data_IF_972862439002
#
_entry.id   IF_972862439002
#
_cell.length_a   1.000
_cell.length_b   1.000
_cell.length_c   1.000
_cell.angle_alpha   90.00
_cell.angle_beta   90.00
_cell.angle_gamma   90.00
#
_symmetry.space_group_name_H-M   'P 1'
#
loop_
_entity.id
_entity.type
_entity.pdbx_description
1 polymer ?
#
# COMPACT_ATOMS: atom_id res chain seq x y z
N UNK A 1 -57.58 3.72 -17.28
CA UNK A 1 -55.39 3.67 -16.82
C UNK A 1 -55.64 2.27 -17.31
N UNK A 2 -54.21 2.55 -18.64
CA UNK A 2 -54.20 1.42 -18.98
C UNK A 2 -53.33 0.37 -18.77
N UNK A 3 -53.77 -0.88 -18.84
CA UNK A 3 -53.04 -1.98 -17.91
C UNK A 3 -51.86 -2.20 -18.59
N UNK A 4 -51.50 -1.51 -20.19
CA UNK A 4 -50.20 -1.70 -21.04
C UNK A 4 -48.92 -0.72 -19.97
N UNK A 5 -49.04 0.33 -19.65
CA UNK A 5 -48.30 0.93 -19.01
C UNK A 5 -47.73 0.46 -17.71
N UNK A 6 -48.47 -0.44 -16.99
CA UNK A 6 -48.16 -1.12 -15.69
C UNK A 6 -47.49 -2.01 -15.78
N UNK A 7 -47.38 -3.10 -17.35
CA UNK A 7 -46.77 -4.06 -17.16
C UNK A 7 -45.43 -3.76 -17.80
N UNK A 8 -44.93 -2.76 -18.54
CA UNK A 8 -43.72 -2.02 -18.68
C UNK A 8 -43.04 -1.17 -17.49
N UNK A 9 -43.74 -1.23 -16.63
CA UNK A 9 -43.09 -0.47 -15.41
C UNK A 9 -41.93 -1.77 -14.66
N UNK A 10 -43.00 -2.63 -14.19
CA UNK A 10 -42.55 -3.91 -13.42
C UNK A 10 -41.70 -4.42 -14.11
N UNK A 11 -41.64 -4.95 -15.53
CA UNK A 11 -40.41 -5.34 -16.09
C UNK A 11 -39.00 -4.09 -16.14
N UNK A 12 -39.27 -3.27 -15.98
CA UNK A 12 -38.05 -2.23 -15.97
C UNK A 12 -37.26 -2.24 -14.10
N UNK A 13 -38.13 -2.72 -13.48
CA UNK A 13 -38.20 -3.16 -12.08
C UNK A 13 -37.03 -4.05 -11.96
N UNK A 14 -37.59 -5.02 -12.31
CA UNK A 14 -36.73 -5.94 -12.00
C UNK A 14 -35.17 -6.65 -12.77
N UNK A 15 -35.03 -6.06 -13.67
CA UNK A 15 -33.72 -5.59 -14.13
C UNK A 15 -32.77 -4.67 -13.86
N UNK A 16 -32.45 -4.14 -12.87
CA UNK A 16 -31.81 -3.91 -12.14
C UNK A 16 -30.77 -4.55 -11.48
N UNK A 17 -30.50 -5.37 -11.37
CA UNK A 17 -29.23 -6.40 -11.28
C UNK A 17 -28.29 -5.33 -10.86
N UNK A 18 -27.81 -5.01 -9.77
CA UNK A 18 -26.55 -4.37 -9.46
C UNK A 18 -25.40 -5.43 -9.58
N UNK A 19 -24.51 -5.20 -10.85
CA UNK A 19 -23.49 -5.72 -10.67
C UNK A 19 -22.38 -4.99 -9.76
N UNK A 20 -22.46 -5.33 -8.46
CA UNK A 20 -21.19 -4.89 -7.73
C UNK A 20 -19.93 -5.83 -8.57
N UNK A 21 -19.25 -4.90 -9.56
CA UNK A 21 -17.84 -5.55 -9.55
C UNK A 21 -17.26 -5.56 -8.28
N UNK A 22 -16.63 -6.70 -8.47
CA UNK A 22 -15.88 -6.59 -6.86
C UNK A 22 -14.63 -6.06 -6.69
N UNK A 23 -15.20 -5.46 -5.94
CA UNK A 23 -13.89 -4.51 -5.65
C UNK A 23 -12.69 -5.38 -4.79
N UNK A 24 -11.08 -5.26 -5.71
CA UNK A 24 -10.50 -5.96 -5.48
C UNK A 24 -9.43 -5.30 -3.72
N UNK A 25 -10.17 -6.79 -2.82
CA UNK A 25 -9.56 -6.56 -1.60
C UNK A 25 -9.32 -8.03 -1.32
N UNK A 26 -8.59 -8.19 -0.34
CA UNK A 26 -8.42 -9.66 0.55
C UNK A 26 -9.35 -10.06 1.40
N UNK A 27 -9.48 -10.99 1.79
CA UNK A 27 -11.16 -11.76 2.66
C UNK A 27 -10.57 -11.14 4.31
N UNK A 28 -11.24 -10.33 4.22
CA UNK A 28 -11.58 -9.64 5.96
C UNK A 28 -10.82 -10.65 7.02
N UNK A 29 -11.30 -11.78 6.91
CA UNK A 29 -11.15 -12.87 7.50
C UNK A 29 -9.80 -14.05 7.88
N UNK A 30 -9.52 -13.79 6.70
CA UNK A 30 -8.31 -13.89 6.23
C UNK A 30 -7.11 -13.24 6.08
N UNK A 31 -6.70 -11.80 6.10
CA UNK A 31 -6.42 -11.14 5.55
C UNK A 31 -5.04 -11.29 6.81
N UNK A 32 -4.96 -11.20 7.90
CA UNK A 32 -3.57 -11.44 8.87
C UNK A 32 -2.55 -12.54 8.27
N UNK A 33 -3.08 -13.59 7.58
CA UNK A 33 -2.71 -14.92 6.92
C UNK A 33 -2.26 -14.08 5.36
N UNK A 34 -3.01 -13.37 4.90
CA UNK A 34 -2.59 -13.08 3.17
C UNK A 34 -1.01 -12.53 3.47
N UNK A 35 -0.53 -11.73 4.61
CA UNK A 35 0.69 -11.33 4.48
C UNK A 35 2.28 -12.66 4.60
N UNK A 36 1.76 -13.17 5.46
CA UNK A 36 2.24 -14.54 5.92
C UNK A 36 2.92 -15.45 4.39
N UNK A 37 1.16 -15.71 4.10
CA UNK A 37 1.05 -16.58 2.76
C UNK A 37 1.68 -16.36 1.63
N UNK A 38 1.90 -14.63 1.79
CA UNK A 38 2.82 -14.08 0.52
C UNK A 38 4.15 -14.55 0.84
N UNK A 39 4.49 -14.27 2.45
CA UNK A 39 6.36 -14.43 2.62
C UNK A 39 6.43 -15.79 2.12
N UNK A 40 5.47 -16.91 2.36
CA UNK A 40 5.85 -18.20 2.43
C UNK A 40 5.96 -18.48 0.91
N UNK A 41 5.86 -17.85 -0.36
CA UNK A 41 5.52 -17.95 -1.58
C UNK A 41 4.05 -18.26 -1.96
N UNK A 42 3.09 -18.52 -1.73
CA UNK A 42 1.83 -18.92 -1.52
C UNK A 42 1.35 -18.45 -3.09
N UNK A 43 1.36 -17.15 -3.16
CA UNK A 43 1.49 -16.58 -4.56
C UNK A 43 2.04 -16.84 -5.86
N UNK A 44 2.60 -17.84 -5.49
CA UNK A 44 3.06 -18.61 -6.50
C UNK A 44 2.91 -19.97 -6.86
N UNK A 45 2.66 -20.71 -5.37
CA UNK A 45 2.44 -22.00 -5.44
C UNK A 45 1.06 -22.50 -5.52
N UNK A 46 0.34 -22.02 -4.78
CA UNK A 46 -1.07 -21.80 -4.37
C UNK A 46 -1.93 -20.53 -4.87
N UNK A 47 -1.62 -20.65 -6.48
CA UNK A 47 -2.11 -19.39 -6.80
C UNK A 47 -4.02 -19.49 -6.82
N UNK A 48 -4.50 -20.93 -6.48
CA UNK A 48 -6.13 -20.98 -7.07
C UNK A 48 -6.69 -20.52 -5.80
N UNK A 49 -6.01 -20.27 -4.16
CA UNK A 49 -6.32 -20.24 -3.20
C UNK A 49 -5.35 -18.88 -2.88
N UNK A 50 -5.09 -18.20 -3.01
CA UNK A 50 -4.28 -16.80 -3.25
C UNK A 50 -5.37 -15.87 -4.03
N UNK A 51 -5.24 -16.11 -5.20
CA UNK A 51 -6.45 -15.47 -5.86
C UNK A 51 -8.14 -15.46 -5.19
N UNK A 52 -8.18 -16.42 -4.77
CA UNK A 52 -9.81 -16.66 -3.61
C UNK A 52 -9.53 -15.45 -2.47
N UNK A 53 -8.68 -15.87 -1.66
CA UNK A 53 -8.18 -15.02 -0.44
C UNK A 53 -7.97 -13.91 -0.17
N UNK A 54 -6.46 -13.78 -0.99
CA UNK A 54 -5.64 -12.70 -1.20
C UNK A 54 -5.02 -11.94 -2.27
N UNK A 55 -6.37 -11.95 -2.86
CA UNK A 55 -6.13 -11.09 -4.59
C UNK A 55 -5.49 -9.82 -4.92
N UNK A 56 -5.16 -9.34 -3.96
CA UNK A 56 -4.79 -7.62 -3.61
C UNK A 56 -3.30 -7.72 -2.66
N UNK A 57 -3.29 -8.55 -2.31
CA UNK A 57 -1.55 -9.30 -1.09
C UNK A 57 -1.02 -9.55 -2.24
N UNK A 58 -1.21 -10.53 -3.17
CA UNK A 58 -0.67 -11.44 -4.27
C UNK A 58 -0.66 -10.25 -5.53
N UNK A 59 -1.34 -9.21 -5.50
CA UNK A 59 -1.09 -8.77 -6.73
C UNK A 59 -2.24 -9.36 -8.16
N UNK A 60 -2.86 -10.25 -7.65
CA UNK A 60 -3.56 -10.42 -8.85
C UNK A 60 -4.75 -9.74 -8.92
N UNK A 61 -4.80 -8.35 -8.72
CA UNK A 61 -6.25 -7.28 -9.16
C UNK A 61 -5.57 -6.50 -8.97
N UNK A 62 -5.85 -4.87 -9.38
CA UNK A 62 -5.50 -3.48 -8.81
C UNK A 62 -6.43 -3.02 -7.99
N UNK A 63 -6.29 -2.67 -6.69
CA UNK A 63 -7.26 -1.86 -6.06
C UNK A 63 -8.14 -0.80 -6.35
N UNK A 64 -8.92 0.03 -6.31
CA UNK A 64 -10.04 0.61 -6.72
C UNK A 64 -9.37 2.18 -6.84
N UNK A 65 -8.85 2.34 -6.15
CA UNK A 65 -8.02 3.46 -6.33
C UNK A 65 -7.02 3.65 -7.39
N UNK A 66 -6.42 2.25 -7.74
CA UNK A 66 -5.91 3.01 -8.77
C UNK A 66 -6.31 3.31 -10.10
N UNK A 67 -7.46 3.65 -10.16
CA UNK A 67 -8.42 3.94 -11.18
C UNK A 67 -7.95 5.56 -10.78
N UNK A 68 -8.29 5.75 -9.42
CA UNK A 68 -8.24 7.32 -8.91
C UNK A 68 -7.87 8.00 -9.62
N UNK A 69 -8.11 9.88 -9.48
CA UNK A 69 -7.22 10.20 -9.88
C UNK A 69 -5.96 10.45 -9.29
N UNK A 70 -5.73 10.38 -7.94
CA UNK A 70 -4.78 10.49 -7.07
C UNK A 70 -3.87 9.31 -6.55
N UNK A 71 -4.69 7.85 -7.20
CA UNK A 71 -4.43 6.90 -6.77
C UNK A 71 -4.34 6.46 -5.61
N UNK A 72 -3.65 5.30 -5.09
CA UNK A 72 -3.40 5.13 -3.96
C UNK A 72 -2.30 5.52 -2.60
N UNK A 73 -2.77 5.58 -1.30
CA UNK A 73 -2.09 5.38 -0.60
C UNK A 73 -1.16 4.00 -0.15
N UNK A 74 -0.07 3.84 0.72
CA UNK A 74 0.77 2.89 1.29
C UNK A 74 -0.69 1.66 1.32
N UNK A 75 -1.46 1.42 2.02
CA UNK A 75 -2.60 0.93 2.52
C UNK A 75 -3.98 0.78 1.93
N UNK A 76 -3.66 0.90 0.12
CA UNK A 76 -4.82 0.84 -0.77
C UNK A 76 -5.62 1.36 -0.34
N UNK A 77 -5.68 2.94 0.55
CA UNK A 77 -6.95 3.81 0.48
C UNK A 77 -6.72 4.52 -0.99
N UNK A 78 -8.14 5.44 -1.39
CA UNK A 78 -8.04 6.46 -2.11
C UNK A 78 -6.63 7.63 -1.48
N UNK A 79 -5.92 8.25 -2.31
CA UNK A 79 -4.87 9.27 -1.83
C UNK A 79 -5.63 10.38 -2.38
N UNK A 80 -5.83 11.63 -1.13
CA UNK A 80 -6.66 12.69 -1.35
C UNK A 80 -6.12 13.75 -2.30
N UNK A 81 -4.43 13.28 -2.84
CA UNK A 81 -3.81 14.16 -3.23
C UNK A 81 -3.05 13.41 -4.50
N UNK A 82 -2.54 13.84 -5.42
CA UNK A 82 -1.72 13.31 -6.56
C UNK A 82 -0.15 13.10 -5.73
N UNK A 83 0.04 13.89 -5.08
CA UNK A 83 1.82 13.68 -4.15
C UNK A 83 1.28 12.67 -2.79
N UNK A 84 0.48 12.33 -2.84
CA UNK A 84 0.14 11.17 -1.92
C UNK A 84 0.03 12.15 -0.31
N UNK A 85 0.33 13.49 -0.36
CA UNK A 85 -0.20 14.22 0.80
C UNK A 85 -1.23 13.97 1.53
N UNK A 86 -1.62 13.66 2.51
CA UNK A 86 -2.60 13.30 3.60
C UNK A 86 -2.73 12.02 3.65
N UNK A 87 -2.12 11.20 2.95
CA UNK A 87 -2.01 9.82 3.52
C UNK A 87 -1.25 9.42 4.70
N UNK A 88 -2.28 8.61 5.20
CA UNK A 88 -1.25 7.63 6.72
C UNK A 88 0.10 7.95 6.77
N UNK A 89 1.29 8.31 7.10
CA UNK A 89 2.38 7.68 7.19
C UNK A 89 2.61 6.14 7.31
N UNK A 90 3.42 5.16 6.89
CA UNK A 90 3.66 4.18 7.97
C UNK A 90 3.91 3.95 8.95
N UNK A 91 3.47 4.12 10.11
CA UNK A 91 3.67 4.26 11.38
C UNK A 91 2.65 3.56 12.39
N UNK A 92 3.54 2.49 13.82
CA UNK A 92 2.33 1.77 14.39
C UNK A 92 1.55 3.01 15.36
N UNK A 93 0.39 2.88 15.61
CA UNK A 93 -0.74 3.73 16.14
C UNK A 93 -0.61 3.60 17.58
N UNK A 94 -0.36 2.26 18.04
CA UNK A 94 0.25 1.85 19.74
C UNK A 94 1.56 1.33 20.07
N UNK A 95 2.83 2.20 19.92
CA UNK A 95 3.76 1.71 20.26
C UNK A 95 3.81 0.25 20.77
N UNK A 96 3.66 0.74 22.07
CA UNK A 96 3.99 -0.40 23.16
C UNK A 96 2.98 -1.28 23.33
N UNK A 97 1.96 -1.49 22.85
CA UNK A 97 1.17 -2.68 22.65
C UNK A 97 1.29 -3.50 21.50
N UNK A 98 2.07 -2.91 20.31
CA UNK A 98 2.60 -2.96 18.55
C UNK A 98 3.79 -4.23 18.95
N UNK A 99 4.88 -3.36 20.11
CA UNK A 99 5.69 -4.79 20.35
C UNK A 99 5.39 -5.14 21.13
N UNK A 100 4.64 -4.95 21.97
CA UNK A 100 4.29 -6.33 23.24
C UNK A 100 3.43 -7.80 22.13
N UNK A 101 3.45 -7.54 21.49
CA UNK A 101 1.91 -8.14 20.62
C UNK A 101 2.33 -8.92 19.30
N UNK A 102 4.08 -8.48 19.14
CA UNK A 102 4.59 -8.81 17.74
C UNK A 102 4.37 -10.14 17.31
N UNK A 103 4.04 -11.64 18.12
CA UNK A 103 3.70 -12.88 17.70
C UNK A 103 2.55 -12.89 17.12
N UNK A 104 1.33 -11.86 17.29
CA UNK A 104 -0.01 -11.94 16.61
C UNK A 104 0.18 -11.56 14.95
N UNK A 105 1.32 -10.53 14.53
CA UNK A 105 1.17 -10.19 13.20
C UNK A 105 0.66 -11.42 12.39
N UNK A 106 0.91 -12.45 12.22
CA UNK A 106 0.22 -13.57 11.39
C UNK A 106 -0.60 -14.49 11.95
N UNK A 107 -1.28 -13.89 13.23
CA UNK A 107 -2.35 -14.89 13.62
C UNK A 107 -3.66 -14.26 13.24
N UNK A 108 -4.54 -15.23 13.03
CA UNK A 108 -5.58 -15.14 12.69
C UNK A 108 -6.79 -14.31 14.20
N UNK A 109 -8.03 -14.06 13.79
CA UNK A 109 -8.60 -13.64 15.10
C UNK A 109 -8.61 -12.34 15.24
N UNK A 110 -8.77 -11.97 16.43
CA UNK A 110 -9.07 -10.22 16.96
C UNK A 110 -7.74 -9.21 17.47
N UNK A 111 -6.58 -10.43 17.75
CA UNK A 111 -5.33 -9.68 17.84
C UNK A 111 -4.99 -9.84 16.63
N UNK A 112 -4.32 -10.30 15.54
CA UNK A 112 -3.96 -10.52 14.23
C UNK A 112 -4.59 -9.24 13.52
N UNK A 113 -6.24 -9.42 13.32
CA UNK A 113 -6.94 -8.29 12.79
C UNK A 113 -6.22 -6.82 13.37
N UNK A 114 -5.96 -6.42 14.98
CA UNK A 114 -5.79 -5.80 15.51
C UNK A 114 -3.79 -5.18 14.93
N UNK A 115 -3.31 -6.28 14.65
CA UNK A 115 -1.98 -6.38 14.88
C UNK A 115 -1.86 -5.44 12.98
N UNK A 116 -2.42 -6.20 12.38
CA UNK A 116 -1.96 -5.50 10.74
C UNK A 116 -3.01 -4.30 10.31
N UNK A 117 -3.99 -3.98 11.33
CA UNK A 117 -4.57 -2.48 11.01
C UNK A 117 -3.60 -1.41 11.99
N UNK A 118 -3.41 -1.46 12.87
CA UNK A 118 -2.57 -0.72 13.79
C UNK A 118 -0.98 -1.16 13.76
N UNK A 119 -0.50 -1.74 13.41
CA UNK A 119 0.97 -1.80 14.01
C UNK A 119 1.60 -2.24 12.62
N UNK A 120 1.40 -1.88 11.33
CA UNK A 120 2.13 -1.56 10.13
C UNK A 120 3.64 -1.79 10.18
N UNK A 121 4.24 -1.08 11.22
CA UNK A 121 6.20 -0.67 11.04
C UNK A 121 6.52 -2.40 11.83
N UNK A 122 5.64 -2.59 13.02
CA UNK A 122 6.28 -3.51 13.63
C UNK A 122 6.21 -5.04 13.04
N UNK A 123 4.97 -5.35 12.08
CA UNK A 123 4.44 -6.10 11.29
C UNK A 123 5.37 -6.16 9.70
N UNK A 124 5.64 -5.27 9.89
CA UNK A 124 6.69 -5.05 8.49
C UNK A 124 5.70 -5.20 7.76
N UNK A 125 4.53 -4.62 7.51
CA UNK A 125 3.19 -4.84 6.23
C UNK A 125 3.48 -3.69 5.40
N UNK A 126 4.20 -2.31 5.66
CA UNK A 126 4.44 -1.38 4.99
C UNK A 126 5.46 -1.64 4.19
N UNK A 127 5.46 -1.53 2.39
CA UNK A 127 7.39 -1.79 1.97
C UNK A 127 8.17 -0.23 2.92
N UNK A 128 9.28 -0.48 3.31
CA UNK A 128 10.19 -0.35 3.71
C UNK A 128 10.79 0.53 3.04
N UNK A 129 10.11 1.36 1.69
CA UNK A 129 10.99 2.29 1.00
C UNK A 129 9.32 3.58 0.86
N UNK A 130 8.79 3.88 1.81
CA UNK A 130 8.12 4.79 1.86
C UNK A 130 9.02 6.37 1.69
N UNK A 131 10.04 6.13 1.20
CA UNK A 131 10.58 7.58 0.78
C UNK A 131 10.75 8.06 -0.39
N UNK A 132 10.29 6.98 -1.64
CA UNK A 132 9.52 7.83 -2.96
C UNK A 132 8.43 8.11 -3.17
N UNK A 133 7.54 8.12 -1.95
CA UNK A 133 6.48 9.39 -2.00
C UNK A 133 6.78 10.36 -1.09
N UNK A 134 7.46 10.51 -0.35
CA UNK A 134 8.51 11.91 0.68
C UNK A 134 9.52 12.65 -0.49
N UNK A 135 10.70 11.97 -1.43
CA UNK A 135 11.80 12.87 -1.86
C UNK A 135 11.23 12.99 -3.27
N UNK A 136 10.40 12.83 -3.68
CA UNK A 136 9.66 12.90 -5.34
C UNK A 136 8.75 14.52 -4.81
N UNK A 137 8.78 14.98 -3.27
CA UNK A 137 7.56 16.05 -3.23
C UNK A 137 8.06 17.19 -3.05
N UNK A 138 9.61 17.14 -2.22
CA UNK A 138 10.07 18.67 -1.93
C UNK A 138 11.55 18.59 -3.03
N UNK A 139 11.82 17.60 -3.44
CA UNK A 139 12.76 18.36 -4.48
C UNK A 139 12.25 18.95 -5.80
N UNK A 140 11.29 18.68 -5.99
CA UNK A 140 10.45 19.64 -7.23
C UNK A 140 10.04 20.93 -7.20
N UNK A 141 9.81 21.26 -5.75
CA UNK A 141 9.37 22.47 -5.38
C UNK A 141 10.33 23.10 -5.57
N UNK A 142 11.76 23.02 -5.08
CA UNK A 142 12.60 23.85 -4.63
C UNK A 142 13.77 24.27 -5.94
N UNK A 143 13.91 23.33 -6.72
CA UNK A 143 14.58 23.43 -8.27
C UNK A 143 13.62 23.93 -9.32
N UNK A 144 12.82 24.99 -9.34
CA UNK A 144 13.00 26.22 -10.15
C UNK A 144 13.47 27.31 -9.44
N UNK A 145 14.89 27.00 -9.87
CA UNK A 145 16.09 28.02 -10.04
C UNK A 145 16.77 28.08 -10.97
N UNK A 146 17.35 29.25 -11.56
CA UNK A 146 17.83 29.04 -13.61
C UNK A 146 18.69 28.35 -13.33
N UNK A 147 19.18 27.51 -14.54
CA UNK A 147 20.32 26.87 -15.19
C UNK A 147 21.62 27.93 -14.79
N UNK A 148 22.70 28.06 -13.95
CA UNK A 148 23.54 28.15 -14.32
C UNK A 148 24.52 28.47 -12.79
N UNK A 149 25.47 26.96 -13.39
CA UNK A 149 27.26 27.58 -12.97
C UNK A 149 27.84 25.93 -12.94
N UNK A 150 28.21 25.84 -14.03
CA UNK A 150 29.95 25.01 -14.20
C UNK A 150 29.94 23.99 -12.79
N UNK A 151 30.18 22.54 -13.71
CA UNK A 151 30.72 21.18 -12.96
C UNK A 151 32.38 21.78 -12.61
N UNK A 152 32.66 21.50 -11.17
CA UNK A 152 34.01 21.61 -10.61
C UNK A 152 34.50 19.91 -11.06
N UNK A 153 35.17 19.26 -11.66
CA UNK A 153 35.82 17.96 -11.26
C UNK A 153 36.46 18.12 -9.63
N UNK A 154 35.86 16.96 -8.77
CA UNK A 154 37.11 17.07 -7.70
C UNK A 154 38.18 15.83 -7.66
N UNK A 155 39.55 16.13 -8.03
CA UNK A 155 40.48 15.42 -8.29
C UNK A 155 40.77 14.77 -7.23
N UNK A 156 41.23 13.54 -7.43
CA UNK A 156 42.25 12.35 -7.00
C UNK A 156 43.27 13.09 -6.37
N UNK A 157 44.12 12.68 -5.11
CA UNK A 157 45.60 13.56 -4.58
C UNK A 157 45.34 12.99 -3.50
N UNK A 158 46.83 11.85 -3.71
CA UNK A 158 47.37 10.85 -2.32
C UNK A 158 48.05 12.26 -1.80
N UNK A 159 48.65 11.25 -0.32
CA UNK A 159 50.43 11.90 -0.16
C UNK A 159 50.63 12.56 1.00
N UNK A 160 51.42 12.88 1.91
CA UNK A 160 51.94 11.63 2.22
C UNK A 160 52.50 11.57 4.49
N UNK A 161 52.83 10.71 4.84
CA UNK A 161 53.68 10.41 6.16
C UNK A 161 53.74 11.35 6.80
N UNK A 162 53.66 10.79 8.73
CA UNK A 162 54.99 11.52 9.32
C UNK A 162 55.10 10.31 10.56
N UNK A 163 56.07 9.79 10.41
CA UNK A 163 56.73 8.43 11.78
C UNK A 163 56.94 9.63 13.01
N UNK A 164 57.26 8.77 13.92
CA UNK A 164 58.17 8.49 14.90
C UNK A 164 57.23 7.76 15.84
N UNK A 165 58.26 6.48 16.53
CA UNK A 165 59.03 5.83 16.82
C UNK A 165 58.91 6.20 18.45
N UNK A 166 58.66 5.67 19.48
CA UNK A 166 59.44 4.20 19.81
C UNK A 166 58.74 3.66 20.50
#
# INVERSE_FOLDING_TARGET
MDQRRILTCVLMILAVTHSKDPVCRDDEKVYPSCMTWEGEGLCVSDKAKMKKHCPLTCRYCEPACSQSKHGCCWDNTNSPDPFKLGCMGCKDRYLVLCQRMVGYCDKEGRNGYFMSRNCPKTCQICPHNINKSREFSLETHLRRRPRGRRRVPVAVGENIALETRL
#
